data_IF_626757743566
#
_entry.id   IF_626757743566
#
_cell.length_a   1.000
_cell.length_b   1.000
_cell.length_c   1.000
_cell.angle_alpha   90.00
_cell.angle_beta   90.00
_cell.angle_gamma   90.00
#
_symmetry.space_group_name_H-M   'P 1'
#
loop_
_entity.id
_entity.type
_entity.pdbx_description
1 polymer ?
#
# COMPACT_ATOMS: atom_id res chain seq x y z
N UNK A 1 2.91 -14.81 12.90
CA UNK A 1 3.04 -14.39 14.08
C UNK A 1 2.48 -14.52 15.60
N UNK A 2 3.64 -14.48 16.49
CA UNK A 2 3.65 -14.82 17.54
C UNK A 2 4.12 -13.82 18.96
N UNK A 3 3.54 -14.17 19.79
CA UNK A 3 3.02 -12.76 21.27
C UNK A 3 4.51 -13.66 22.41
N UNK A 4 5.23 -12.72 22.70
CA UNK A 4 6.26 -13.19 23.73
C UNK A 4 6.58 -12.19 24.52
N UNK A 5 6.90 -11.62 25.58
CA UNK A 5 7.13 -10.81 26.35
C UNK A 5 7.28 -9.72 26.02
N UNK A 6 5.86 -9.23 25.87
CA UNK A 6 5.12 -7.98 25.48
C UNK A 6 5.64 -7.57 23.83
N UNK A 7 5.75 -8.07 23.13
CA UNK A 7 6.72 -8.34 21.83
C UNK A 7 5.79 -8.89 20.70
N UNK A 8 5.58 -8.97 19.45
CA UNK A 8 4.57 -9.82 18.24
C UNK A 8 5.90 -9.78 17.52
N UNK A 9 6.33 -10.97 17.16
CA UNK A 9 7.62 -11.52 16.17
C UNK A 9 6.66 -12.29 15.55
N UNK A 10 7.50 -11.86 14.23
CA UNK A 10 7.55 -13.02 12.87
C UNK A 10 5.65 -13.06 12.28
N UNK A 11 5.68 -11.67 12.30
CA UNK A 11 4.44 -10.71 11.58
C UNK A 11 4.75 -10.81 9.85
N UNK A 12 3.72 -10.90 9.10
CA UNK A 12 3.95 -11.42 7.67
C UNK A 12 3.07 -9.95 7.31
N UNK A 13 3.95 -9.44 5.83
CA UNK A 13 3.16 -8.00 5.78
C UNK A 13 3.70 -8.41 4.23
N UNK A 14 2.60 -7.98 3.63
CA UNK A 14 2.18 -7.77 2.00
C UNK A 14 2.39 -6.58 1.81
N UNK A 15 3.23 -6.05 1.52
CA UNK A 15 3.58 -4.24 1.05
C UNK A 15 2.83 -4.29 -0.53
N UNK A 16 2.02 -3.58 -1.06
CA UNK A 16 1.63 -3.54 -2.71
C UNK A 16 1.93 -2.09 -2.80
N UNK A 17 2.53 -1.68 -3.92
CA UNK A 17 3.12 -0.71 -3.89
C UNK A 17 4.34 -0.53 -3.36
N UNK A 18 5.40 -1.89 -3.42
CA UNK A 18 6.63 -2.11 -2.85
C UNK A 18 7.41 -1.13 -3.37
N UNK A 19 7.43 -0.82 -4.69
CA UNK A 19 8.29 0.69 -5.37
C UNK A 19 8.71 1.75 -4.79
N UNK A 20 7.39 2.30 -4.24
CA UNK A 20 7.16 3.41 -3.63
C UNK A 20 8.43 4.27 -2.87
N UNK A 21 8.66 5.63 -3.73
CA UNK A 21 9.69 5.90 -3.29
C UNK A 21 9.25 6.86 -2.18
N UNK A 22 8.30 7.36 -1.64
CA UNK A 22 7.65 7.79 -0.09
C UNK A 22 7.40 6.99 0.75
N UNK A 23 6.10 6.73 0.33
CA UNK A 23 5.13 5.67 1.88
C UNK A 23 5.80 4.57 1.95
N UNK A 24 6.43 3.74 1.36
CA UNK A 24 7.16 2.62 1.49
C UNK A 24 8.96 2.88 2.54
N UNK A 25 9.46 3.77 2.10
CA UNK A 25 10.51 4.83 2.61
C UNK A 25 10.17 5.17 4.37
N UNK A 26 9.09 5.87 4.50
CA UNK A 26 8.50 6.09 5.54
C UNK A 26 8.22 4.73 6.08
N UNK A 27 7.39 4.62 5.69
CA UNK A 27 6.95 2.82 6.40
C UNK A 27 8.06 1.81 6.87
N UNK A 28 9.26 1.72 5.73
CA UNK A 28 10.33 0.95 6.70
C UNK A 28 10.89 1.83 7.36
N UNK A 29 11.02 3.19 7.75
CA UNK A 29 11.93 3.77 8.46
C UNK A 29 11.54 3.82 10.40
N UNK A 30 10.16 3.87 9.80
CA UNK A 30 9.31 3.80 11.23
C UNK A 30 9.12 2.38 11.88
N UNK A 31 8.88 1.30 11.18
CA UNK A 31 9.53 0.05 11.53
C UNK A 31 11.18 -0.07 12.29
N UNK A 32 12.12 0.38 11.53
CA UNK A 32 13.44 0.04 11.84
C UNK A 32 13.71 0.80 13.11
N UNK A 33 12.27 1.47 13.44
CA UNK A 33 12.98 2.14 14.86
C UNK A 33 11.87 1.90 16.01
N UNK A 34 11.34 0.93 15.46
CA UNK A 34 10.02 -0.07 16.50
C UNK A 34 10.95 -1.14 16.99
N UNK A 35 10.67 -1.15 18.36
CA UNK A 35 11.65 -2.62 18.98
C UNK A 35 10.39 -4.18 19.78
N UNK A 36 9.06 -3.29 19.11
CA UNK A 36 7.57 -4.09 20.14
C UNK A 36 7.56 -4.96 18.69
N UNK A 37 7.44 -5.03 17.40
CA UNK A 37 6.98 -5.85 16.42
C UNK A 37 8.18 -5.88 15.80
N UNK A 38 8.38 -6.87 14.63
CA UNK A 38 9.27 -8.58 14.07
C UNK A 38 8.43 -8.95 12.86
N UNK A 39 9.10 -9.15 11.92
CA UNK A 39 8.66 -9.90 11.01
C UNK A 39 9.16 -9.60 9.42
N UNK A 40 8.35 -10.05 8.67
CA UNK A 40 8.66 -9.77 6.91
C UNK A 40 7.85 -9.33 6.40
N UNK A 41 8.07 -8.33 5.56
CA UNK A 41 7.60 -6.98 5.08
C UNK A 41 8.01 -7.89 2.97
N UNK A 42 6.93 -8.18 2.59
CA UNK A 42 6.98 -8.69 1.37
C UNK A 42 6.85 -7.71 0.66
N UNK A 43 7.75 -7.31 -0.67
CA UNK A 43 7.85 -5.97 -1.32
C UNK A 43 7.14 -6.15 -3.02
N UNK A 44 5.79 -5.96 -2.67
CA UNK A 44 4.90 -5.95 -4.19
C UNK A 44 4.83 -5.14 -5.58
N UNK A 45 5.31 -5.04 -6.50
CA UNK A 45 5.10 -3.22 -7.37
C UNK A 45 5.27 -4.44 -8.73
N UNK A 46 4.52 -3.58 -9.43
CA UNK A 46 4.41 -3.92 -11.18
C UNK A 46 5.68 -3.39 -11.83
N UNK A 47 6.73 -2.54 -10.82
CA UNK A 47 7.96 -2.16 -11.28
C UNK A 47 8.71 -2.98 -10.34
N UNK A 48 9.10 -4.34 -10.46
CA UNK A 48 9.79 -5.37 -9.65
C UNK A 48 11.32 -4.12 -9.75
N UNK A 49 11.74 -3.64 -10.27
CA UNK A 49 12.97 -2.94 -10.23
C UNK A 49 13.46 -2.40 -8.84
N UNK A 50 12.07 -1.13 -8.92
CA UNK A 50 11.51 -0.44 -7.54
C UNK A 50 11.48 -0.95 -6.50
N UNK A 51 11.01 -2.27 -6.34
CA UNK A 51 10.58 -2.83 -5.34
C UNK A 51 11.61 -4.07 -4.66
N UNK A 52 12.92 -4.37 -5.83
CA UNK A 52 13.81 -4.76 -5.78
C UNK A 52 15.25 -3.76 -4.59
N UNK A 53 14.89 -2.09 -5.41
CA UNK A 53 15.94 -1.22 -4.77
C UNK A 53 14.99 -0.94 -3.65
N UNK A 54 14.22 -1.27 -2.57
CA UNK A 54 13.31 -0.95 -1.57
C UNK A 54 13.97 -2.17 -0.62
N UNK A 55 13.82 -3.11 -0.95
CA UNK A 55 14.36 -4.48 -1.14
C UNK A 55 15.86 -4.02 0.03
N UNK A 56 17.17 -3.35 -0.96
CA UNK A 56 18.49 -3.70 -0.55
C UNK A 56 18.32 -2.19 0.53
N UNK A 57 17.17 -0.98 0.20
CA UNK A 57 17.00 0.14 1.54
C UNK A 57 16.78 -0.24 2.78
N UNK A 58 15.73 -1.26 2.94
CA UNK A 58 15.49 -1.57 4.10
C UNK A 58 16.15 -2.68 4.41
N UNK A 59 16.86 -3.23 3.72
CA UNK A 59 18.26 -4.22 4.54
C UNK A 59 18.76 -3.32 4.69
N UNK A 60 19.69 -2.68 3.91
CA UNK A 60 20.10 -1.74 4.53
C UNK A 60 19.88 -0.50 5.82
N UNK A 61 18.94 0.03 6.19
CA UNK A 61 18.02 0.61 7.39
C UNK A 61 18.66 -0.51 8.57
N UNK A 62 18.14 -1.79 8.88
CA UNK A 62 18.25 -2.72 9.36
C UNK A 62 19.69 -2.80 10.44
N UNK A 63 20.54 -2.55 9.17
CA UNK A 63 22.11 -2.71 9.71
C UNK A 63 22.67 -1.07 10.23
N UNK A 64 21.70 -0.40 10.05
CA UNK A 64 22.06 0.82 11.13
C UNK A 64 21.77 1.05 12.41
N UNK A 65 22.95 1.48 13.42
CA UNK A 65 23.28 1.25 14.48
C UNK A 65 21.89 1.74 15.90
N UNK A 66 21.28 2.60 14.69
CA UNK A 66 20.09 3.48 15.30
C UNK A 66 18.92 2.30 15.42
N UNK A 67 18.79 1.56 14.57
CA UNK A 67 17.92 0.57 14.35
C UNK A 67 17.49 -0.40 15.46
N UNK A 68 16.27 0.22 16.37
CA UNK A 68 15.94 -1.14 16.79
C UNK A 68 15.02 -2.49 16.30
N UNK A 69 14.50 -2.32 15.44
CA UNK A 69 13.42 -3.20 14.46
C UNK A 69 14.32 -4.18 14.24
N UNK A 70 13.47 -5.47 14.07
CA UNK A 70 13.99 -6.78 13.54
C UNK A 70 12.99 -7.06 12.27
N UNK A 71 13.25 -6.46 10.94
CA UNK A 71 12.67 -6.74 9.80
C UNK A 71 13.28 -7.04 8.86
N UNK A 72 12.60 -8.15 7.97
CA UNK A 72 13.60 -8.78 6.64
C UNK A 72 12.28 -8.12 5.45
N UNK A 73 13.22 -8.19 4.25
CA UNK A 73 12.31 -7.07 3.40
C UNK A 73 13.04 -8.34 1.93
N UNK A 74 11.91 -8.70 1.48
CA UNK A 74 11.84 -9.56 0.20
C UNK A 74 11.03 -9.01 -0.83
N UNK A 75 11.21 -9.05 -2.32
CA UNK A 75 10.92 -8.58 -3.40
C UNK A 75 9.84 -9.69 -3.66
N UNK A 76 8.79 -9.61 -3.73
CA UNK A 76 7.64 -10.60 -4.45
C UNK A 76 7.40 -10.19 -5.72
N UNK A 77 7.21 -11.59 -6.62
CA UNK A 77 6.96 -11.74 -8.19
C UNK A 77 5.59 -11.52 -8.32
N UNK A 78 4.89 -11.94 -7.78
CA UNK A 78 3.54 -11.95 -7.81
C UNK A 78 2.49 -11.20 -6.56
N UNK A 79 1.69 -10.83 -6.85
CA UNK A 79 0.18 -11.03 -5.63
C UNK A 79 0.14 -12.01 -4.90
N UNK A 80 0.44 -13.19 -5.61
CA UNK A 80 -0.31 -14.44 -4.86
C UNK A 80 1.39 -14.86 -3.74
N UNK A 81 2.52 -14.20 -4.65
CA UNK A 81 3.31 -14.74 -3.63
C UNK A 81 3.44 -13.31 -2.15
N UNK A 82 3.27 -12.38 -2.68
CA UNK A 82 3.19 -11.60 -1.77
C UNK A 82 2.38 -12.20 -0.28
N UNK A 83 1.12 -12.30 -0.94
CA UNK A 83 0.19 -12.41 0.04
C UNK A 83 -0.36 -13.16 0.53
N UNK A 84 0.13 -14.75 -0.12
CA UNK A 84 0.20 -16.24 0.53
C UNK A 84 0.80 -15.92 2.40
N UNK A 85 -0.35 -16.53 3.30
CA UNK A 85 0.34 -16.31 3.92
C UNK A 85 0.41 -15.05 4.91
N UNK A 86 0.19 -14.17 4.66
CA UNK A 86 0.38 -12.70 5.35
C UNK A 86 -0.89 -12.51 6.35
N UNK A 87 -0.47 -11.83 7.52
CA UNK A 87 -1.37 -10.73 8.34
C UNK A 87 -1.65 -10.00 8.52
N UNK A 88 -0.95 -9.06 7.52
CA UNK A 88 -1.39 -7.86 7.11
C UNK A 88 -1.36 -7.39 5.73
N UNK A 89 -1.97 -6.66 5.30
CA UNK A 89 -1.81 -6.22 3.50
C UNK A 89 -1.70 -4.36 3.59
N UNK A 90 -0.53 -4.11 2.94
CA UNK A 90 -0.38 -2.66 3.23
C UNK A 90 -0.79 -2.13 1.68
N UNK A 91 -1.81 -1.28 1.39
CA UNK A 91 -1.72 -1.06 -0.04
C UNK A 91 -1.47 0.50 -0.54
N UNK A 92 -0.59 1.10 -0.95
CA UNK A 92 -0.14 2.49 -1.36
C UNK A 92 0.78 2.14 -2.46
N UNK A 93 -0.76 2.42 -3.63
CA UNK A 93 -0.22 2.80 -5.09
C UNK A 93 -0.79 4.14 -5.93
N UNK A 94 -0.10 4.18 -6.74
CA UNK A 94 -0.57 5.71 -7.70
C UNK A 94 -1.01 4.78 -8.69
N UNK A 95 -2.21 5.33 -8.93
CA UNK A 95 -3.07 4.72 -10.13
C UNK A 95 -2.82 5.82 -11.64
N UNK A 96 -2.22 5.13 -12.37
CA UNK A 96 -1.41 6.19 -13.39
C UNK A 96 0.10 6.64 -12.77
N UNK A 97 0.45 7.73 -13.87
CA UNK A 97 1.76 8.11 -13.36
C UNK A 97 0.73 9.87 -13.24
N UNK A 98 1.92 10.71 -13.31
CA UNK A 98 1.79 11.71 -12.58
C UNK A 98 1.31 13.02 -13.69
N UNK A 99 1.82 12.39 -14.54
CA UNK A 99 1.21 13.09 -16.22
C UNK A 99 -0.29 12.78 -16.07
N UNK A 100 -0.89 11.60 -16.15
CA UNK A 100 -2.16 11.34 -16.16
C UNK A 100 -2.78 11.82 -14.65
N UNK A 101 -2.39 12.51 -13.76
CA UNK A 101 -2.79 13.39 -12.41
C UNK A 101 -2.99 14.50 -12.93
N UNK A 102 -1.85 15.20 -13.50
CA UNK A 102 -1.81 16.31 -14.00
C UNK A 102 -2.81 16.73 -14.60
N UNK A 103 -2.97 15.32 -16.25
CA UNK A 103 -4.45 15.76 -17.18
C UNK A 103 -6.01 15.77 -16.58
N UNK A 104 -5.86 14.94 -14.85
CA UNK A 104 -7.22 14.96 -14.60
C UNK A 104 -7.68 16.18 -13.41
N UNK A 105 -6.55 16.86 -13.41
CA UNK A 105 -6.96 18.35 -12.59
C UNK A 105 -6.95 19.28 -13.69
N UNK A 106 -6.23 19.53 -14.60
CA UNK A 106 -6.02 20.76 -15.20
C UNK A 106 -6.90 20.48 -16.73
N UNK A 107 -7.47 18.83 -17.11
CA UNK A 107 -8.31 19.45 -18.07
C UNK A 107 -9.99 19.92 -17.86
N UNK A 108 -10.61 19.81 -16.72
CA UNK A 108 -11.39 20.34 -16.61
C UNK A 108 -11.43 21.86 -16.32
N UNK A 109 -10.54 22.41 -16.47
CA UNK A 109 -10.12 23.91 -16.48
C UNK A 109 -10.73 24.69 -17.76
N UNK A 110 -10.43 23.73 -18.86
CA UNK A 110 -11.05 24.01 -20.32
C UNK A 110 -12.54 24.21 -19.94
N UNK A 111 -13.35 23.92 -19.33
CA UNK A 111 -14.50 23.96 -18.64
C UNK A 111 -14.96 24.83 -17.87
N UNK A 112 -13.91 25.82 -17.38
CA UNK A 112 -14.11 26.96 -16.44
C UNK A 112 -14.13 25.61 -15.30
N UNK A 113 -14.08 24.72 -15.04
CA UNK A 113 -13.82 23.91 -13.27
C UNK A 113 -12.38 23.59 -12.79
N UNK A 114 -12.10 24.04 -11.88
CA UNK A 114 -11.16 24.69 -11.25
C UNK A 114 -10.58 23.52 -10.04
N UNK A 115 -10.09 22.76 -10.14
CA UNK A 115 -9.80 21.61 -9.25
C UNK A 115 -8.46 21.62 -8.36
N UNK A 116 -8.27 21.73 -7.13
CA UNK A 116 -7.03 21.49 -6.07
C UNK A 116 -6.51 19.91 -6.61
N UNK A 117 -6.21 19.03 -6.02
CA UNK A 117 -5.95 17.96 -6.22
C UNK A 117 -6.99 16.98 -7.48
N UNK A 118 -8.16 16.99 -7.04
CA UNK A 118 -9.15 16.49 -7.70
C UNK A 118 -9.20 15.06 -7.99
N UNK A 119 -8.79 14.17 -7.10
CA UNK A 119 -8.69 12.73 -6.87
C UNK A 119 -9.76 11.82 -6.25
N UNK A 120 -10.74 12.80 -5.67
CA UNK A 120 -11.82 12.13 -5.01
C UNK A 120 -12.90 12.75 -5.41
N UNK A 121 -13.58 13.66 -6.21
CA UNK A 121 -14.63 14.15 -6.35
C UNK A 121 -14.72 15.16 -7.46
N UNK A 122 -15.73 15.42 -8.50
CA UNK A 122 -15.55 16.02 -10.06
C UNK A 122 -15.27 15.36 -10.91
N UNK A 123 -15.14 16.19 -12.46
CA UNK A 123 -14.64 15.52 -13.56
C UNK A 123 -13.01 14.38 -13.24
N UNK A 124 -12.57 15.26 -12.71
CA UNK A 124 -10.94 14.38 -12.63
C UNK A 124 -10.92 13.17 -11.64
N UNK A 125 -11.53 13.70 -10.56
CA UNK A 125 -12.08 12.09 -9.45
C UNK A 125 -12.41 10.87 -10.09
N UNK A 126 -13.31 11.71 -11.01
CA UNK A 126 -14.62 9.99 -12.05
C UNK A 126 -13.32 9.70 -13.08
N UNK A 127 -12.56 10.15 -13.71
CA UNK A 127 -10.94 10.02 -14.20
C UNK A 127 -10.27 9.33 -13.74
N UNK A 128 -10.11 9.43 -12.48
CA UNK A 128 -8.95 8.43 -11.13
C UNK A 128 -9.97 7.32 -11.28
N UNK A 129 -10.83 7.20 -10.68
CA UNK A 129 -11.98 6.70 -10.65
C UNK A 129 -11.70 5.11 -11.45
N UNK A 130 -12.09 5.35 -12.88
CA UNK A 130 -12.19 4.66 -13.76
C UNK A 130 -10.98 3.96 -13.98
N UNK A 131 -9.53 4.23 -13.84
CA UNK A 131 -8.23 4.13 -13.13
C UNK A 131 -8.08 3.05 -12.43
N UNK A 132 -8.07 3.64 -10.96
CA UNK A 132 -7.98 2.68 -9.66
C UNK A 132 -8.89 1.74 -9.37
N UNK A 133 -10.20 1.86 -9.93
CA UNK A 133 -11.52 0.44 -9.60
C UNK A 133 -10.93 -0.56 -9.90
N UNK A 134 -10.35 -0.90 -11.40
CA UNK A 134 -9.94 -2.20 -11.70
C UNK A 134 -8.66 -3.03 -11.13
N UNK A 135 -7.78 -1.62 -10.79
CA UNK A 135 -6.67 -2.24 -10.51
C UNK A 135 -7.04 -2.91 -8.75
N UNK A 136 -8.00 -2.32 -8.05
CA UNK A 136 -8.61 -2.80 -6.96
C UNK A 136 -9.61 -3.78 -6.86
N UNK A 137 -10.28 -3.96 -7.56
CA UNK A 137 -10.76 -5.39 -8.34
C UNK A 137 -9.93 -6.37 -8.40
N UNK A 138 -8.44 -6.34 -8.85
CA UNK A 138 -7.65 -7.49 -9.28
C UNK A 138 -7.26 -7.86 -7.58
N UNK A 139 -6.44 -6.90 -6.67
CA UNK A 139 -6.14 -7.03 -5.88
C UNK A 139 -7.43 -7.22 -4.75
N UNK A 140 -8.13 -6.48 -4.99
CA UNK A 140 -9.35 -7.62 -3.74
C UNK A 140 -9.46 -9.21 -3.93
N UNK A 141 -9.71 -9.55 -5.04
CA UNK A 141 -9.87 -10.75 -5.72
C UNK A 141 -8.18 -11.33 -4.86
N UNK A 142 -7.48 -11.21 -5.53
CA UNK A 142 -6.29 -11.39 -5.04
C UNK A 142 -5.95 -11.97 -3.20
N UNK A 143 -6.49 -10.91 -2.48
CA UNK A 143 -6.51 -10.86 -1.20
C UNK A 143 -7.90 -12.13 -0.63
N UNK A 144 -8.63 -11.67 -1.77
CA UNK A 144 -9.58 -13.23 -0.93
C UNK A 144 -9.09 -14.56 -1.18
N UNK A 145 -8.61 -14.93 -1.82
CA UNK A 145 -8.03 -16.04 -2.97
C UNK A 145 -6.79 -16.06 -1.67
N UNK A 146 -5.89 -15.47 -1.84
CA UNK A 146 -4.47 -15.69 -1.07
C UNK A 146 -4.39 -15.55 0.20
N UNK A 147 -5.21 -14.26 0.91
CA UNK A 147 -4.87 -13.77 2.05
C UNK A 147 -6.50 -13.53 3.14
N UNK A 148 -7.08 -14.29 3.07
CA UNK A 148 -9.08 -13.96 3.07
C UNK A 148 -9.25 -13.49 4.95
N UNK A 149 -8.13 -13.80 5.65
CA UNK A 149 -7.94 -13.18 6.93
C UNK A 149 -7.03 -12.24 7.63
N UNK A 150 -5.84 -11.89 6.16
CA UNK A 150 -5.54 -10.76 6.72
C UNK A 150 -6.40 -9.24 6.95
N UNK A 151 -5.82 -8.31 7.37
CA UNK A 151 -6.11 -6.74 8.10
C UNK A 151 -5.23 -5.98 6.50
N UNK A 152 -6.18 -5.50 6.01
CA UNK A 152 -5.66 -4.57 5.29
C UNK A 152 -5.77 -2.95 5.23
N UNK A 153 -5.16 -2.41 5.31
CA UNK A 153 -3.99 -0.65 5.54
C UNK A 153 -4.39 -0.46 3.98
N UNK A 154 -5.26 0.61 3.85
CA UNK A 154 -5.27 1.26 2.42
C UNK A 154 -4.28 2.95 2.59
N UNK A 155 -3.37 3.01 2.34
CA UNK A 155 -3.14 4.29 1.56
C UNK A 155 -3.32 5.45 0.44
N UNK A 156 -3.82 4.38 -0.26
CA UNK A 156 -3.74 4.85 -1.84
C UNK A 156 -5.32 5.37 -1.83
N UNK A 157 -4.96 7.35 -2.56
CA UNK A 157 -6.14 7.85 -2.86
C UNK A 157 -6.85 7.48 -4.29
N UNK A 158 -7.85 7.75 -4.37
CA UNK A 158 -8.98 8.25 -3.02
C UNK A 158 -9.27 7.28 -2.25
N UNK A 159 -9.24 7.64 -1.06
CA UNK A 159 -8.93 6.08 -0.39
C UNK A 159 -10.55 5.87 -0.13
N UNK A 160 -11.65 6.75 0.03
CA UNK A 160 -13.18 6.51 0.12
C UNK A 160 -13.45 4.89 -0.84
N UNK A 161 -12.93 5.24 -2.23
CA UNK A 161 -13.42 4.92 -3.52
C UNK A 161 -13.03 3.52 -3.27
N UNK A 162 -11.69 3.28 -3.15
CA UNK A 162 -10.19 2.22 -2.59
C UNK A 162 -10.97 1.42 -1.76
N UNK A 163 -11.29 1.76 -0.48
CA UNK A 163 -12.14 0.72 0.74
C UNK A 163 -13.19 0.64 0.24
N UNK A 164 -14.42 1.03 -0.65
CA UNK A 164 -15.41 0.58 -0.99
C UNK A 164 -15.76 -0.38 -1.93
N UNK A 165 -14.06 0.06 -2.81
CA UNK A 165 -14.01 -1.21 -3.81
C UNK A 165 -13.58 -2.56 -3.25
N UNK A 166 -12.96 -2.36 -2.51
CA UNK A 166 -12.43 -3.71 -1.69
C UNK A 166 -13.57 -4.73 -1.17
N UNK A 167 -14.45 -3.70 0.04
CA UNK A 167 -15.89 -4.64 0.55
C UNK A 167 -16.67 -4.60 -0.58
N UNK A 168 -16.70 -4.47 -1.98
CA UNK A 168 -17.39 -4.61 -3.03
C UNK A 168 -17.34 -5.82 -3.51
N UNK A 169 -15.91 -5.83 -3.71
CA UNK A 169 -15.41 -7.54 -4.54
C UNK A 169 -15.71 -8.18 -2.94
N UNK A 170 -14.81 -8.08 -1.88
CA UNK A 170 -14.66 -8.93 -0.69
C UNK A 170 -15.70 -8.41 0.21
N UNK A 171 -16.99 -8.74 0.42
CA UNK A 171 -17.57 -7.83 1.41
C UNK A 171 -17.07 -8.64 3.20
N UNK A 172 -16.80 -9.48 3.30
CA UNK A 172 -16.07 -10.30 4.50
C UNK A 172 -14.53 -9.27 4.79
N UNK A 173 -14.02 -8.53 3.87
CA UNK A 173 -12.51 -8.00 4.09
C UNK A 173 -12.41 -7.16 5.17
N UNK A 174 -11.43 -7.34 5.57
CA UNK A 174 -10.77 -6.34 7.49
C UNK A 174 -10.27 -5.66 6.55
N UNK A 175 -10.61 -4.48 6.12
CA UNK A 175 -10.13 -3.25 5.37
C UNK A 175 -10.61 -2.26 6.06
N UNK A 176 -9.46 -1.14 6.33
CA UNK A 176 -9.83 0.18 6.40
C UNK A 176 -8.76 1.27 5.84
N UNK A 177 -9.11 2.48 5.47
CA UNK A 177 -8.01 3.24 5.01
C UNK A 177 -7.97 4.32 5.92
N UNK A 178 -6.52 4.60 5.61
CA UNK A 178 -5.86 5.69 6.18
C UNK A 178 -5.59 7.02 5.18
N UNK A 179 -5.76 8.43 5.75
CA UNK A 179 -5.42 9.62 5.41
C UNK A 179 -4.68 10.74 6.69
N UNK A 180 -4.81 11.85 6.14
CA UNK A 180 -4.27 12.58 7.45
C UNK A 180 -5.41 12.87 8.54
N UNK A 181 -6.67 12.16 8.49
CA UNK A 181 -7.29 12.02 9.52
C UNK A 181 -6.61 11.40 10.96
N UNK A 182 -5.50 11.32 10.73
CA UNK A 182 -4.91 10.11 11.87
C UNK A 182 -3.50 11.10 12.33
N UNK A 183 -3.50 12.33 11.84
CA UNK A 183 -2.53 13.43 12.34
C UNK A 183 -3.68 14.71 13.06
#
# INVERSE_FOLDING_TARGET
MKYSDNKVKDIQIAYIGGGSRGWAWTFMTDLALEDQISGTIRLYDIDGDAAKNNEVIGSRLMQRDEAKGDWKFETSASLKDALTGCDFVVISILPGTFDEMESDVHLPERLGIYQSVGDTAGPGGMVRALRTIPMFVEIAGAIKEYAPKAWVINYTNPMSLCVKTLYHVFPEIKAFGCCHEVF
#
